data_IF_565598794338
#
_entry.id   IF_565598794338
#
_cell.length_a   1.000
_cell.length_b   1.000
_cell.length_c   1.000
_cell.angle_alpha   90.00
_cell.angle_beta   90.00
_cell.angle_gamma   90.00
#
_symmetry.space_group_name_H-M   'P 1'
#
loop_
_entity.id
_entity.type
_entity.pdbx_description
1 polymer ?
#
# COMPACT_ATOMS: atom_id res chain seq x y z
N UNK A 1 -1.77 24.25 14.44
CA UNK A 1 -1.77 23.12 13.52
C UNK A 1 -0.85 23.74 12.82
N UNK A 2 -0.50 22.39 12.35
CA UNK A 2 1.24 21.89 11.17
C UNK A 2 0.63 21.63 10.02
N UNK A 3 1.27 21.70 9.12
CA UNK A 3 0.96 21.86 7.44
C UNK A 3 1.61 21.31 7.10
N UNK A 4 1.72 20.16 6.09
CA UNK A 4 2.98 19.71 4.99
C UNK A 4 2.36 19.30 4.03
N UNK A 5 3.34 19.95 3.35
CA UNK A 5 2.92 19.89 1.85
C UNK A 5 3.86 19.06 0.69
N UNK A 6 3.44 18.59 -0.21
CA UNK A 6 3.70 17.57 -1.14
C UNK A 6 3.37 17.90 -2.72
N UNK A 7 4.30 17.95 -3.76
CA UNK A 7 3.83 17.75 -5.08
C UNK A 7 3.81 16.53 -5.70
N UNK A 8 2.89 15.88 -6.41
CA UNK A 8 2.96 14.37 -7.35
C UNK A 8 2.44 14.95 -8.31
N UNK A 9 3.48 14.31 -9.19
CA UNK A 9 3.41 14.41 -10.51
C UNK A 9 3.47 13.07 -11.58
N UNK A 10 1.97 12.81 -11.62
CA UNK A 10 1.52 11.56 -11.96
C UNK A 10 1.24 11.49 -13.64
N UNK A 11 2.51 10.54 -13.83
CA UNK A 11 2.78 10.49 -15.24
C UNK A 11 2.68 8.40 -15.82
N UNK A 12 1.00 8.62 -16.51
CA UNK A 12 0.86 6.99 -17.07
C UNK A 12 1.15 7.19 -18.20
N UNK A 13 2.41 6.49 -18.69
CA UNK A 13 2.19 6.20 -20.13
C UNK A 13 1.59 5.25 -20.89
N UNK A 14 0.56 5.03 -21.53
CA UNK A 14 -0.20 3.97 -22.10
C UNK A 14 0.72 2.88 -23.01
N UNK A 15 1.72 2.45 -22.23
CA UNK A 15 2.56 1.02 -23.27
C UNK A 15 1.21 0.52 -23.92
N UNK A 16 0.44 0.21 -23.21
CA UNK A 16 -0.52 -0.84 -24.05
C UNK A 16 -1.24 -0.58 -25.18
N UNK A 17 -1.46 1.06 -25.14
CA UNK A 17 -2.04 1.22 -26.40
C UNK A 17 -1.03 0.98 -27.93
N UNK A 18 -0.34 1.61 -27.54
CA UNK A 18 1.18 0.75 -28.82
C UNK A 18 1.38 0.08 -29.02
N UNK A 19 1.37 -1.12 -27.96
CA UNK A 19 1.33 -2.17 -28.30
C UNK A 19 -0.14 -3.13 -29.42
N UNK A 20 -1.51 -2.69 -28.46
CA UNK A 20 -2.66 -3.29 -29.11
C UNK A 20 -3.18 -2.22 -30.96
N UNK A 21 -2.41 -1.06 -31.28
CA UNK A 21 -2.89 -0.05 -32.30
C UNK A 21 -4.18 0.67 -31.81
N UNK A 22 -4.26 1.68 -32.33
CA UNK A 22 -5.24 2.91 -32.37
C UNK A 22 -6.77 2.09 -32.23
N UNK A 23 -7.03 0.86 -32.54
CA UNK A 23 -8.04 0.51 -32.66
C UNK A 23 -8.41 -0.50 -31.37
N UNK A 24 -7.88 -0.60 -30.20
CA UNK A 24 -8.34 -1.08 -29.32
C UNK A 24 -9.55 -0.87 -28.42
N UNK A 25 -10.27 -1.71 -27.97
CA UNK A 25 -11.56 -1.04 -27.49
C UNK A 25 -11.10 -0.66 -25.91
N UNK A 26 -10.14 -0.34 -25.29
CA UNK A 26 -9.30 -0.27 -24.03
C UNK A 26 -8.83 1.26 -24.11
N UNK A 27 -9.34 1.98 -24.87
CA UNK A 27 -8.73 3.45 -24.68
C UNK A 27 -9.26 4.45 -23.24
N UNK A 28 -8.76 3.72 -22.57
CA UNK A 28 -8.77 4.40 -21.08
C UNK A 28 -8.18 5.91 -21.16
N UNK A 29 -8.82 6.99 -21.10
CA UNK A 29 -7.97 8.15 -20.77
C UNK A 29 -7.85 8.05 -19.52
N UNK A 30 -7.35 8.10 -18.45
CA UNK A 30 -6.82 7.91 -17.13
C UNK A 30 -7.62 9.77 -16.92
N UNK A 31 -8.19 10.36 -16.52
CA UNK A 31 -8.49 11.62 -16.07
C UNK A 31 -7.63 11.84 -14.38
N UNK A 32 -6.81 12.97 -14.68
CA UNK A 32 -6.35 13.38 -13.37
C UNK A 32 -7.36 13.62 -12.05
N UNK A 33 -8.45 13.88 -12.23
CA UNK A 33 -9.56 13.32 -11.22
C UNK A 33 -9.85 12.25 -11.13
N UNK A 34 -9.30 11.24 -11.29
CA UNK A 34 -9.37 10.00 -10.76
C UNK A 34 -8.38 9.32 -10.00
N UNK A 35 -7.04 10.63 -10.31
CA UNK A 35 -5.87 10.28 -9.41
C UNK A 35 -6.13 11.13 -8.11
N UNK A 36 -7.12 11.96 -8.42
CA UNK A 36 -7.44 13.08 -7.32
C UNK A 36 -8.59 12.14 -6.46
N UNK A 37 -9.58 11.38 -6.77
CA UNK A 37 -10.32 10.60 -6.07
C UNK A 37 -9.63 9.72 -5.54
N UNK A 38 -8.62 9.42 -5.97
CA UNK A 38 -8.15 8.03 -5.24
C UNK A 38 -7.58 7.80 -4.19
N UNK A 39 -6.56 9.43 -4.64
CA UNK A 39 -5.94 9.88 -3.14
C UNK A 39 -6.90 10.41 -1.71
N UNK A 40 -8.06 10.66 -2.39
CA UNK A 40 -9.27 10.94 -1.07
C UNK A 40 -9.73 9.86 -0.73
N UNK A 41 -9.58 8.74 -1.11
CA UNK A 41 -10.17 7.00 -1.30
C UNK A 41 -9.62 7.25 0.52
N UNK A 42 -11.08 6.68 0.98
CA UNK A 42 -11.14 5.68 2.47
C UNK A 42 -9.61 4.94 2.20
N UNK A 43 -9.76 4.11 1.32
CA UNK A 43 -8.60 2.72 1.41
C UNK A 43 -6.97 3.34 1.25
N UNK A 44 -6.80 4.49 0.93
CA UNK A 44 -5.34 4.63 0.85
C UNK A 44 -5.42 5.16 2.77
N UNK A 45 -6.25 6.19 2.99
CA UNK A 45 -6.08 6.37 4.59
C UNK A 45 -6.18 4.94 5.68
N UNK A 46 -6.87 4.00 5.34
CA UNK A 46 -6.72 2.95 6.49
C UNK A 46 -5.41 2.25 6.05
N UNK A 47 -4.96 2.32 4.55
CA UNK A 47 -3.18 1.84 4.77
C UNK A 47 -2.10 1.93 5.45
N UNK A 48 -2.27 3.67 5.19
CA UNK A 48 -1.94 4.80 6.05
C UNK A 48 -1.87 4.72 7.67
N UNK A 49 -2.96 4.40 7.94
CA UNK A 49 -3.13 4.18 9.35
C UNK A 49 -2.37 3.09 9.69
N UNK A 50 -2.41 1.98 8.97
CA UNK A 50 -2.03 0.11 9.38
C UNK A 50 -0.46 0.27 9.03
N UNK A 51 0.18 1.01 8.40
CA UNK A 51 1.62 1.48 8.20
C UNK A 51 2.31 1.88 9.08
N UNK A 52 1.56 3.31 9.57
CA UNK A 52 1.91 3.97 10.79
C UNK A 52 1.45 3.61 12.49
N UNK A 53 1.20 1.89 12.39
CA UNK A 53 0.63 1.46 13.32
C UNK A 53 -0.51 2.26 14.49
N UNK A 54 -1.41 3.48 13.84
CA UNK A 54 -1.97 4.09 14.21
C UNK A 54 -3.33 3.54 14.63
N UNK A 55 -3.17 2.07 15.13
CA UNK A 55 -4.83 1.30 15.72
C UNK A 55 -4.85 1.65 17.10
N UNK A 56 -3.64 2.46 17.71
CA UNK A 56 -3.74 2.34 19.64
C UNK A 56 -3.13 4.05 19.32
N UNK A 57 -3.29 4.87 19.84
CA UNK A 57 -2.69 6.41 20.33
C UNK A 57 -2.32 6.16 21.98
N UNK A 58 -0.91 6.55 22.20
CA UNK A 58 -0.36 7.09 23.64
C UNK A 58 -1.03 8.08 23.83
N UNK A 59 -1.05 8.80 25.61
CA UNK A 59 -1.50 10.06 25.80
C UNK A 59 -0.98 10.08 27.37
N UNK A 60 -0.09 11.34 27.30
CA UNK A 60 -0.37 11.76 28.89
C UNK A 60 -1.05 12.27 29.57
N UNK A 61 -1.84 12.08 30.46
CA UNK A 61 -2.91 12.95 31.19
C UNK A 61 -2.08 13.73 32.52
N UNK A 62 -2.02 14.75 31.68
CA UNK A 62 -0.82 16.05 32.53
C UNK A 62 -2.79 16.60 33.33
N UNK A 63 -2.06 17.18 34.37
CA UNK A 63 -2.94 18.00 35.10
C UNK A 63 -3.71 18.92 34.57
N UNK A 64 -3.40 19.83 33.59
CA UNK A 64 -4.54 20.88 32.86
C UNK A 64 -4.89 20.05 30.96
N UNK A 65 -3.96 19.43 30.42
CA UNK A 65 -4.07 18.93 28.83
C UNK A 65 -3.70 17.47 29.20
N UNK A 66 -4.22 16.47 28.23
CA UNK A 66 -4.15 15.19 27.81
C UNK A 66 -3.55 15.93 26.47
N UNK A 67 -2.31 14.93 26.59
CA UNK A 67 -1.01 15.23 25.39
C UNK A 67 -1.33 13.97 24.51
N UNK A 68 -1.28 14.01 23.16
CA UNK A 68 -1.11 12.93 22.28
C UNK A 68 0.43 12.67 22.15
N UNK A 69 0.92 11.64 22.62
CA UNK A 69 2.41 11.34 22.39
C UNK A 69 3.15 10.71 20.81
N UNK A 70 2.40 10.51 20.14
CA UNK A 70 2.36 10.18 18.47
C UNK A 70 3.72 10.52 18.97
N UNK A 71 4.79 10.24 17.90
CA UNK A 71 6.23 10.17 17.54
C UNK A 71 7.38 10.41 18.53
N UNK A 72 6.84 10.56 20.21
CA UNK A 72 7.73 10.80 21.17
C UNK A 72 7.30 9.84 22.60
N UNK A 73 7.03 8.40 21.91
CA UNK A 73 7.49 7.51 23.31
C UNK A 73 8.51 6.77 22.62
N UNK A 74 8.91 6.40 23.63
CA UNK A 74 10.11 4.98 23.46
C UNK A 74 9.72 3.83 23.07
N UNK A 75 8.21 3.71 22.95
CA UNK A 75 7.86 2.32 22.93
C UNK A 75 6.48 2.38 21.61
N UNK A 76 6.74 0.98 21.49
CA UNK A 76 5.26 0.74 20.30
C UNK A 76 4.70 -0.13 21.31
N UNK A 77 3.71 -0.36 20.01
CA UNK A 77 2.35 -1.58 20.83
C UNK A 77 1.96 -1.75 19.45
N UNK A 78 2.08 -3.08 19.35
CA UNK A 78 1.75 -3.84 18.33
C UNK A 78 0.29 -4.67 18.60
N UNK A 79 -0.99 -4.32 18.22
CA UNK A 79 -2.11 -5.12 18.34
C UNK A 79 -2.14 -6.40 17.50
N UNK A 80 -2.56 -7.44 17.99
CA UNK A 80 -2.43 -8.78 17.06
C UNK A 80 -3.82 -9.11 17.42
N UNK A 81 -4.89 -8.74 18.06
CA UNK A 81 -6.17 -8.99 18.02
C UNK A 81 -6.87 -7.70 19.07
N UNK A 82 -7.86 -7.32 18.73
CA UNK A 82 -9.11 -6.52 19.65
C UNK A 82 -10.67 -7.36 19.38
N UNK A 83 -11.05 -8.14 20.23
CA UNK A 83 -12.03 -9.12 20.71
C UNK A 83 -13.25 -8.78 20.70
N UNK A 84 -13.32 -7.41 21.02
CA UNK A 84 -14.29 -6.62 21.55
C UNK A 84 -14.11 -5.39 20.70
N UNK A 85 -14.90 -4.46 19.77
CA UNK A 85 -14.99 -3.46 19.34
C UNK A 85 -14.62 -2.35 20.32
N UNK A 86 -15.95 -2.41 21.30
CA UNK A 86 -16.42 -1.76 22.39
C UNK A 86 -15.68 -1.14 23.36
N UNK A 87 -14.19 -2.03 23.22
CA UNK A 87 -13.24 -1.36 23.30
C UNK A 87 -12.13 -0.19 22.81
N UNK A 88 -13.19 0.29 21.73
CA UNK A 88 -12.28 1.80 21.16
C UNK A 88 -12.99 2.47 21.78
N UNK A 89 -11.54 3.65 22.17
CA UNK A 89 -11.73 4.78 23.14
C UNK A 89 -11.61 3.93 24.50
N UNK A 90 -11.28 2.98 24.91
CA UNK A 90 -11.29 2.85 26.38
C UNK A 90 -9.70 3.35 27.25
N UNK A 91 -9.63 3.70 27.95
CA UNK A 91 -8.56 4.19 28.29
C UNK A 91 -7.79 3.35 29.23
N UNK A 92 -6.41 2.57 28.60
CA UNK A 92 -5.41 1.42 29.19
C UNK A 92 -4.48 1.93 29.80
N UNK A 93 -4.43 2.18 31.27
CA UNK A 93 -3.01 2.77 31.97
C UNK A 93 -2.34 1.96 32.57
N UNK A 94 -0.62 2.61 32.07
CA UNK A 94 0.46 1.96 32.62
C UNK A 94 0.37 2.75 34.04
N UNK A 95 0.86 1.08 34.81
CA UNK A 95 0.99 1.40 36.02
C UNK A 95 2.59 0.10 36.81
N UNK A 96 3.39 1.26 37.07
CA UNK A 96 4.45 0.67 37.91
C UNK A 96 4.60 -0.45 39.07
N UNK A 97 4.61 -1.70 38.86
CA UNK A 97 4.73 -2.47 39.69
C UNK A 97 6.58 -2.69 40.37
N UNK A 98 7.18 -2.59 40.99
CA UNK A 98 8.25 -2.52 41.27
C UNK A 98 9.26 -1.98 40.35
N UNK A 99 10.94 -2.65 40.51
CA UNK A 99 11.67 -2.01 39.48
C UNK A 99 11.70 -2.91 38.25
N UNK A 100 11.10 -2.27 36.84
CA UNK A 100 11.11 -2.82 35.51
C UNK A 100 9.90 -3.62 35.33
N UNK A 101 9.16 -3.49 36.07
CA UNK A 101 7.74 -4.16 35.71
C UNK A 101 6.65 -3.30 35.83
N UNK A 102 5.09 -3.74 34.93
CA UNK A 102 4.22 -3.09 34.81
C UNK A 102 2.80 -3.42 34.59
N UNK A 103 1.73 -3.27 35.49
CA UNK A 103 0.36 -3.36 35.01
C UNK A 103 0.02 -2.84 34.04
N UNK A 104 -1.08 -3.12 33.04
CA UNK A 104 -2.07 -2.55 32.47
C UNK A 104 -3.18 -2.82 33.22
N UNK A 105 -3.88 -1.38 33.28
CA UNK A 105 -5.06 -1.02 34.40
C UNK A 105 -6.08 -0.54 33.18
N UNK A 106 -7.42 -1.14 33.53
CA UNK A 106 -8.37 -0.20 32.49
C UNK A 106 -9.85 -0.52 33.12
N UNK A 107 -10.94 0.00 32.75
CA UNK A 107 -12.68 -0.19 33.50
C UNK A 107 -13.21 -0.06 31.57
N UNK A 108 -13.56 -1.85 31.89
CA UNK A 108 -14.54 -1.63 31.21
C UNK A 108 -16.23 -2.28 31.73
N UNK A 109 -17.42 -2.11 30.78
CA UNK A 109 -18.41 -1.79 31.02
C UNK A 109 -18.90 -2.33 32.90
N UNK A 110 -18.31 -1.21 33.22
CA UNK A 110 -18.09 -1.29 34.96
C UNK A 110 -17.37 -2.44 35.65
N UNK A 111 -16.32 -3.46 35.00
CA UNK A 111 -15.53 -4.12 35.27
C UNK A 111 -14.36 -3.80 35.76
N UNK A 112 -13.55 -3.88 36.47
CA UNK A 112 -12.05 -3.79 36.54
C UNK A 112 -11.14 -4.66 36.22
N UNK A 113 -10.07 -4.67 35.38
CA UNK A 113 -8.79 -5.03 35.05
C UNK A 113 -7.64 -4.96 35.09
N UNK A 114 -6.62 -6.02 35.64
CA UNK A 114 -5.53 -5.64 35.52
C UNK A 114 -4.90 -6.75 35.62
N UNK A 115 -3.70 -6.38 34.75
CA UNK A 115 -3.03 -7.42 33.64
C UNK A 115 -1.81 -7.23 33.93
N UNK A 116 -0.67 -8.19 34.31
CA UNK A 116 0.63 -8.17 35.15
C UNK A 116 1.33 -7.97 33.28
N UNK A 117 2.14 -7.11 33.10
CA UNK A 117 2.42 -6.86 31.68
C UNK A 117 4.53 -6.64 31.97
N UNK A 118 5.10 -7.39 30.62
CA UNK A 118 6.05 -7.68 30.50
C UNK A 118 6.40 -7.12 28.96
N UNK A 119 7.61 -6.12 29.13
CA UNK A 119 8.30 -5.90 27.76
C UNK A 119 8.54 -7.30 26.66
N UNK A 120 8.43 -6.82 25.15
CA UNK A 120 8.28 -7.88 24.14
C UNK A 120 7.67 -9.02 24.32
N UNK A 121 6.48 -9.01 25.25
CA UNK A 121 5.66 -10.03 25.84
C UNK A 121 4.44 -9.89 24.44
N UNK A 122 4.17 -11.37 24.84
CA UNK A 122 2.15 -11.13 24.67
C UNK A 122 1.42 -10.83 25.68
N UNK A 123 0.74 -9.84 25.66
CA UNK A 123 0.07 -9.51 26.87
C UNK A 123 -1.12 -9.80 26.27
N UNK A 124 -2.00 -11.11 26.96
CA UNK A 124 -3.52 -11.36 26.57
C UNK A 124 -4.78 -10.88 27.82
N UNK A 125 -5.47 -10.35 27.59
CA UNK A 125 -6.76 -9.69 28.23
C UNK A 125 -7.71 -10.59 27.39
N UNK A 126 -8.83 -10.39 28.13
CA UNK A 126 -9.95 -11.06 27.93
C UNK A 126 -10.66 -9.95 26.16
N UNK A 127 -10.11 -9.25 26.52
CA UNK A 127 -10.73 -8.01 25.04
C UNK A 127 -9.49 -7.94 23.98
N UNK A 128 -8.43 -7.79 24.09
CA UNK A 128 -7.47 -7.89 23.46
C UNK A 128 -6.26 -8.52 23.34
N UNK A 129 -5.33 -8.56 22.27
CA UNK A 129 -4.09 -9.25 22.79
C UNK A 129 -3.03 -8.61 22.03
N UNK A 130 -2.04 -7.71 22.57
CA UNK A 130 -1.12 -6.80 22.49
C UNK A 130 0.60 -7.43 22.91
N UNK A 131 1.66 -6.70 22.18
CA UNK A 131 2.51 -6.73 22.53
C UNK A 131 3.35 -5.29 22.94
N UNK A 132 3.89 -4.76 23.77
CA UNK A 132 4.44 -3.63 23.64
C UNK A 132 6.20 -3.79 23.89
N UNK A 133 6.68 -3.01 23.07
CA UNK A 133 8.15 -2.99 22.49
C UNK A 133 8.83 -1.47 22.95
N UNK A 134 9.66 -2.14 24.05
CA UNK A 134 10.59 -0.26 23.93
C UNK A 134 11.67 -0.05 23.72
N UNK A 135 12.26 0.85 22.82
CA UNK A 135 13.19 1.10 22.03
C UNK A 135 14.37 1.59 23.28
N UNK A 136 13.57 2.09 24.22
CA UNK A 136 14.72 2.54 25.53
C UNK A 136 13.86 1.89 26.72
N UNK A 137 14.26 0.70 27.37
CA UNK A 137 13.66 0.63 28.61
C UNK A 137 13.75 1.13 29.72
N UNK A 138 14.65 1.76 29.81
CA UNK A 138 15.07 3.03 30.73
C UNK A 138 13.90 4.25 30.60
N UNK A 139 14.09 5.15 29.29
CA UNK A 139 13.01 5.78 29.35
C UNK A 139 11.35 5.52 29.10
N UNK A 140 11.20 4.20 28.82
CA UNK A 140 9.91 3.95 28.94
C UNK A 140 9.75 3.98 30.72
N UNK A 141 10.21 3.27 31.06
CA UNK A 141 9.82 3.32 32.57
C UNK A 141 9.63 4.63 33.59
N UNK A 142 10.66 5.45 33.26
CA UNK A 142 11.08 7.10 33.49
C UNK A 142 9.56 7.29 33.17
N UNK A 143 9.21 7.19 32.09
CA UNK A 143 8.26 7.89 31.55
C UNK A 143 6.51 7.41 32.38
N UNK A 144 6.91 5.60 32.69
CA UNK A 144 5.19 5.31 33.12
C UNK A 144 5.17 5.97 34.83
N UNK A 145 6.52 6.49 35.30
CA UNK A 145 6.87 6.72 36.78
C UNK A 145 6.57 7.76 36.66
N UNK A 146 6.45 8.90 36.02
CA UNK A 146 6.59 10.25 36.04
C UNK A 146 4.91 10.95 35.69
N UNK A 147 4.16 10.08 35.07
CA UNK A 147 2.97 10.43 34.99
C UNK A 147 1.99 9.64 34.52
N UNK A 148 0.68 9.88 34.14
CA UNK A 148 -0.23 8.80 33.93
C UNK A 148 -0.71 8.62 32.43
N UNK A 149 0.37 7.83 32.27
CA UNK A 149 0.27 7.45 30.27
C UNK A 149 -0.75 6.27 30.51
N UNK A 150 -1.24 6.33 29.65
CA UNK A 150 -2.03 5.44 28.68
C UNK A 150 -2.35 5.12 27.45
N UNK A 151 -3.04 4.26 26.93
CA UNK A 151 -2.95 4.49 25.74
C UNK A 151 -5.01 4.20 25.03
N UNK A 152 -5.11 3.83 24.40
CA UNK A 152 -6.34 3.74 24.15
C UNK A 152 -6.44 2.85 22.20
N UNK A 153 -7.53 1.88 21.95
CA UNK A 153 -7.37 1.09 21.03
C UNK A 153 -8.46 2.45 19.99
N UNK A 154 -8.54 2.69 18.31
CA UNK A 154 -8.71 3.15 17.63
C UNK A 154 -10.07 2.89 16.95
N UNK A 155 -11.13 3.07 16.62
CA UNK A 155 -12.02 2.62 16.11
C UNK A 155 -11.25 3.47 14.34
N UNK A 156 -10.39 2.44 13.62
CA UNK A 156 -10.42 2.67 12.14
C UNK A 156 -10.97 3.20 11.32
N UNK A 157 -12.61 3.22 11.25
CA UNK A 157 -13.39 3.98 10.44
C UNK A 157 -13.32 5.20 11.21
N UNK A 158 -13.74 5.71 12.11
CA UNK A 158 -13.90 6.94 12.27
C UNK A 158 -12.39 8.05 12.55
N UNK A 159 -11.78 6.97 12.94
CA UNK A 159 -10.18 7.86 12.57
C UNK A 159 -9.74 8.15 11.26
N UNK A 160 -10.00 7.16 10.30
CA UNK A 160 -10.20 7.79 8.72
C UNK A 160 -10.77 8.72 8.48
N UNK A 161 -12.38 8.80 9.19
CA UNK A 161 -12.95 9.76 8.85
C UNK A 161 -12.34 11.04 9.33
N UNK A 162 -11.82 10.98 10.68
CA UNK A 162 -11.12 11.79 11.36
C UNK A 162 -9.92 12.86 10.56
N UNK A 163 -9.28 12.07 10.24
CA UNK A 163 -8.23 12.05 9.38
C UNK A 163 -8.54 12.68 8.18
N UNK A 164 -9.09 12.38 6.93
CA UNK A 164 -9.63 12.85 6.06
C UNK A 164 -9.99 13.95 5.94
N UNK A 165 -10.17 14.94 7.08
CA UNK A 165 -10.36 16.06 6.93
C UNK A 165 -9.22 17.26 6.99
N UNK A 166 -8.03 16.64 7.35
CA UNK A 166 -6.91 17.60 7.28
C UNK A 166 -6.32 17.51 5.90
N UNK A 167 -6.96 16.48 5.07
CA UNK A 167 -6.29 16.77 3.62
C UNK A 167 -7.07 17.27 2.54
N UNK A 168 -6.32 18.11 1.60
CA UNK A 168 -6.42 19.55 1.09
C UNK A 168 -5.52 18.88 -0.50
N UNK A 169 -6.61 18.78 -1.42
CA UNK A 169 -6.08 18.32 -3.05
C UNK A 169 -6.55 19.23 -4.20
N UNK A 170 -5.32 19.79 -4.70
CA UNK A 170 -5.32 20.55 -5.50
C UNK A 170 -4.47 20.51 -7.06
N UNK A 171 -4.96 20.26 -8.45
CA UNK A 171 -4.70 19.83 -9.07
C UNK A 171 -3.91 21.72 -9.20
N UNK A 172 -2.77 21.55 -9.39
CA UNK A 172 -1.58 22.70 -10.01
C UNK A 172 -1.40 22.87 -11.27
N UNK A 173 -1.04 22.24 -12.17
CA UNK A 173 -1.02 21.83 -13.73
C UNK A 173 -1.81 20.69 -14.46
N UNK A 174 -2.69 21.18 -15.07
CA UNK A 174 -3.32 19.73 -16.33
C UNK A 174 -2.40 19.31 -17.22
N UNK A 175 -1.58 19.80 -17.50
CA UNK A 175 -0.62 20.12 -18.72
C UNK A 175 0.43 18.85 -18.52
N UNK A 176 1.24 19.52 -17.08
CA UNK A 176 2.26 18.75 -16.50
C UNK A 176 1.88 17.54 -15.41
N UNK A 177 0.29 17.72 -15.66
CA UNK A 177 -0.22 16.39 -14.63
C UNK A 177 0.37 16.28 -13.11
N UNK A 178 -0.01 18.02 -12.61
CA UNK A 178 0.85 17.76 -11.35
C UNK A 178 0.05 18.31 -10.35
N UNK A 179 -0.25 17.48 -8.96
CA UNK A 179 -0.96 17.41 -7.97
C UNK A 179 -0.58 18.31 -6.65
N UNK A 180 -0.95 19.11 -6.21
CA UNK A 180 -0.61 19.77 -4.63
C UNK A 180 -1.63 18.64 -3.67
N UNK A 181 -1.02 18.23 -2.69
CA UNK A 181 -1.36 17.78 -1.47
C UNK A 181 -1.02 18.51 -0.42
N UNK A 182 -2.43 18.41 0.45
CA UNK A 182 -1.54 19.38 1.47
C UNK A 182 -2.47 18.83 2.84
N UNK A 183 -1.69 18.76 4.23
CA UNK A 183 -2.52 17.65 4.90
C UNK A 183 -2.36 18.73 6.23
N UNK A 184 -3.22 19.07 7.28
CA UNK A 184 -2.80 19.57 8.29
C UNK A 184 -3.39 18.73 9.64
N UNK A 185 -2.59 19.06 10.79
CA UNK A 185 -2.88 18.09 11.40
C UNK A 185 -1.97 18.98 13.05
N UNK A 186 -2.95 18.83 14.15
CA UNK A 186 -2.06 19.93 15.58
C UNK A 186 -0.92 18.76 15.59
N UNK A 187 -0.51 17.45 15.75
CA UNK A 187 0.70 16.72 15.56
C UNK A 187 1.36 16.92 14.65
N UNK A 188 2.77 17.72 14.95
CA UNK A 188 3.69 17.84 13.72
C UNK A 188 4.51 16.23 12.46
N UNK A 189 4.49 15.54 13.55
CA UNK A 189 5.12 14.59 13.46
C UNK A 189 3.72 13.46 12.69
N UNK A 190 2.57 13.66 12.98
CA UNK A 190 1.60 12.73 12.27
C UNK A 190 1.24 13.38 11.17
N UNK A 191 1.21 15.02 11.03
CA UNK A 191 0.86 15.38 9.54
C UNK A 191 1.84 15.05 8.79
N UNK A 192 3.42 15.26 8.83
CA UNK A 192 4.23 14.81 7.94
C UNK A 192 4.30 13.22 7.65
N UNK A 193 4.51 12.06 8.87
CA UNK A 193 4.27 10.84 8.54
C UNK A 193 3.14 10.43 7.90
N UNK A 194 2.20 11.00 8.21
CA UNK A 194 0.45 10.38 7.24
C UNK A 194 0.72 10.98 5.93
N UNK A 195 0.78 12.26 5.90
CA UNK A 195 1.00 11.84 4.31
C UNK A 195 2.24 11.68 3.28
N UNK A 196 3.78 11.16 3.79
CA UNK A 196 4.17 10.34 3.61
C UNK A 196 3.77 8.76 3.24
N UNK A 197 3.09 8.28 4.32
CA UNK A 197 2.53 6.90 4.40
C UNK A 197 1.09 7.15 3.21
N UNK A 198 0.21 8.24 3.07
CA UNK A 198 -0.43 8.22 2.20
C UNK A 198 0.01 8.33 0.53
N UNK A 199 0.99 8.63 0.56
CA UNK A 199 1.84 9.19 -0.78
C UNK A 199 2.59 7.70 -1.31
N UNK A 200 3.09 6.58 -0.13
CA UNK A 200 3.77 5.45 -0.52
C UNK A 200 2.72 4.35 -0.70
N UNK A 201 1.48 4.64 -0.14
CA UNK A 201 0.38 3.84 -0.30
C UNK A 201 -0.23 3.97 -1.65
N UNK A 202 -0.42 5.06 -2.40
CA UNK A 202 -1.00 5.36 -3.91
C UNK A 202 0.14 4.91 -4.54
N UNK A 203 1.41 4.93 -4.30
CA UNK A 203 2.55 4.82 -5.38
C UNK A 203 2.17 3.30 -5.59
N UNK A 204 1.94 2.17 -4.23
CA UNK A 204 2.06 0.86 -4.01
C UNK A 204 0.37 0.38 -4.65
N UNK A 205 -0.70 1.40 -5.01
CA UNK A 205 -1.42 0.73 -5.37
C UNK A 205 -1.70 1.08 -7.33
N UNK A 206 -0.75 2.27 -7.13
CA UNK A 206 -0.62 2.13 -9.11
C UNK A 206 0.28 1.44 -9.32
N UNK A 207 0.89 0.67 -8.52
CA UNK A 207 2.57 -0.18 -9.00
C UNK A 207 1.70 -1.57 -9.20
N UNK A 208 0.42 -1.60 -8.22
CA UNK A 208 -0.03 -3.24 -8.31
C UNK A 208 -1.20 -3.44 -9.37
N UNK A 209 -2.05 -2.00 -9.60
CA UNK A 209 -2.88 -1.66 -10.87
C UNK A 209 -1.81 -2.25 -12.30
N UNK A 210 -1.15 -1.58 -12.38
CA UNK A 210 -0.11 -1.55 -14.06
C UNK A 210 0.44 -2.88 -13.83
N UNK A 211 0.67 -3.34 -12.42
CA UNK A 211 0.90 -5.36 -12.81
C UNK A 211 0.06 -5.82 -13.13
N UNK A 212 -1.32 -5.49 -12.62
CA UNK A 212 -2.44 -6.26 -13.04
C UNK A 212 -3.13 -6.16 -14.74
N UNK A 213 -3.03 -4.70 -15.04
CA UNK A 213 -2.88 -4.32 -15.97
C UNK A 213 -1.97 -5.18 -17.14
N UNK A 214 -0.86 -5.44 -16.91
CA UNK A 214 -0.04 -5.96 -17.58
C UNK A 214 0.00 -7.59 -17.59
N UNK A 215 -0.88 -8.37 -16.65
CA UNK A 215 -1.06 -9.43 -16.51
C UNK A 215 -1.82 -9.90 -17.60
N UNK A 216 -3.21 -8.86 -17.29
CA UNK A 216 -4.32 -9.23 -18.78
C UNK A 216 -3.91 -8.87 -19.59
N UNK A 217 -3.00 -7.83 -20.03
CA UNK A 217 -2.38 -7.87 -21.69
C UNK A 217 -1.74 -8.93 -22.02
N UNK A 218 -1.05 -9.35 -21.15
CA UNK A 218 -0.30 -10.80 -21.60
C UNK A 218 -1.31 -11.73 -21.54
N UNK A 219 -2.35 -11.82 -21.10
CA UNK A 219 -2.86 -13.32 -20.89
C UNK A 219 -4.26 -13.08 -22.15
N UNK A 220 -4.18 -11.97 -22.59
CA UNK A 220 -4.72 -11.31 -23.92
C UNK A 220 -4.04 -11.79 -25.18
N UNK A 221 -3.07 -11.46 -24.84
CA UNK A 221 -2.12 -11.75 -26.12
C UNK A 221 -2.08 -13.38 -26.47
N UNK A 222 -1.53 -13.79 -25.22
CA UNK A 222 -1.77 -14.99 -25.53
C UNK A 222 -2.99 -15.81 -26.12
N UNK A 223 -4.03 -15.47 -25.54
CA UNK A 223 -5.40 -16.11 -25.88
C UNK A 223 -5.36 -15.74 -27.62
N UNK A 224 -4.97 -14.48 -27.89
CA UNK A 224 -4.97 -14.23 -29.43
C UNK A 224 -3.97 -15.64 -29.86
N UNK A 225 -2.80 -15.37 -29.80
CA UNK A 225 -2.05 -16.25 -30.36
C UNK A 225 -2.20 -17.73 -30.46
N UNK A 226 -2.82 -18.41 -29.17
CA UNK A 226 -3.22 -19.46 -29.52
C UNK A 226 -4.26 -20.08 -30.24
N UNK A 227 -5.73 -18.61 -30.77
CA UNK A 227 -6.80 -18.86 -31.65
C UNK A 227 -6.07 -18.73 -32.88
N UNK A 228 -5.12 -17.72 -32.95
CA UNK A 228 -4.84 -17.27 -34.48
C UNK A 228 -4.03 -18.97 -34.84
N UNK A 229 -2.86 -19.36 -33.95
CA UNK A 229 -2.50 -20.86 -33.79
C UNK A 229 -3.94 -22.28 -34.79
N UNK A 230 -4.27 -21.65 -33.91
CA UNK A 230 -5.45 -22.88 -34.54
C UNK A 230 -6.02 -23.10 -35.69
N UNK A 231 -6.33 -21.03 -36.21
CA UNK A 231 -7.13 -20.83 -37.56
C UNK A 231 -5.79 -21.50 -38.32
N UNK A 232 -4.86 -21.19 -38.11
CA UNK A 232 -3.72 -21.56 -39.24
C UNK A 232 -2.99 -22.73 -39.49
N UNK A 233 -3.67 -23.49 -38.29
CA UNK A 233 -3.55 -24.86 -38.43
C UNK A 233 -4.60 -25.73 -38.83
N UNK A 234 -6.02 -25.36 -38.91
CA UNK A 234 -7.01 -25.37 -39.63
C UNK A 234 -7.10 -25.11 -41.12
N UNK A 235 -6.30 -23.78 -41.42
CA UNK A 235 -6.33 -23.49 -42.89
C UNK A 235 -4.77 -24.09 -43.28
N UNK A 236 -4.27 -24.43 -43.08
CA UNK A 236 -3.25 -25.66 -43.52
C UNK A 236 -3.32 -26.83 -43.77
N UNK A 237 -4.47 -27.37 -42.69
CA UNK A 237 -5.19 -28.71 -43.40
C UNK A 237 -6.29 -28.81 -43.91
N UNK A 238 -6.77 -27.39 -44.14
CA UNK A 238 -7.83 -27.20 -45.41
C UNK A 238 -7.19 -27.14 -46.88
N UNK A 239 -6.09 -26.21 -46.91
CA UNK A 239 -4.81 -26.41 -47.88
C UNK A 239 -4.09 -27.25 -48.61
N UNK A 240 -4.31 -28.10 -47.54
CA UNK A 240 -3.23 -29.72 -47.84
C UNK A 240 -4.24 -30.81 -48.10
N UNK A 241 -5.70 -30.89 -47.87
CA UNK A 241 -6.85 -31.53 -48.42
C UNK A 241 -7.04 -31.16 -49.46
N UNK A 242 -7.28 -29.57 -49.80
CA UNK A 242 -8.26 -29.52 -51.19
C UNK A 242 -6.55 -29.72 -52.32
N UNK A 243 -5.26 -29.37 -52.03
CA UNK A 243 -3.79 -29.68 -52.53
C UNK A 243 -3.92 -31.48 -53.04
N UNK A 244 -4.01 -32.14 -52.24
CA UNK A 244 -4.17 -33.47 -52.27
C UNK A 244 -5.41 -34.04 -53.72
N UNK A 245 -6.91 -33.64 -53.09
CA UNK A 245 -7.81 -33.69 -53.90
C UNK A 245 -7.67 -33.25 -55.24
N UNK A 246 -7.03 -32.30 -55.78
CA UNK A 246 -6.95 -31.07 -57.12
C UNK A 246 -5.67 -32.33 -57.59
N UNK A 247 -4.36 -33.41 -57.03
CA UNK A 247 -3.53 -33.92 -57.39
C UNK A 247 -1.84 -32.42 -57.70
N UNK A 248 -2.17 -31.47 -56.89
CA UNK A 248 -1.59 -30.02 -57.02
C UNK A 248 0.01 -29.94 -56.82
N UNK A 249 0.93 -29.37 -56.46
CA UNK A 249 2.46 -29.83 -56.18
C UNK A 249 2.13 -29.14 -54.49
N UNK A 250 2.86 -28.80 -53.60
CA UNK A 250 2.95 -28.46 -52.76
C UNK A 250 3.39 -26.78 -52.79
N UNK A 251 2.95 -26.17 -52.43
CA UNK A 251 3.10 -24.91 -52.80
C UNK A 251 3.80 -24.51 -51.52
N UNK A 252 5.36 -24.39 -50.79
CA UNK A 252 5.53 -24.03 -49.98
C UNK A 252 5.80 -22.52 -49.89
N UNK A 253 4.89 -22.32 -48.51
CA UNK A 253 4.52 -21.19 -48.53
C UNK A 253 6.09 -20.95 -47.57
N UNK A 254 6.31 -19.50 -47.81
CA UNK A 254 7.64 -19.42 -47.16
C UNK A 254 7.02 -18.77 -45.86
N UNK A 255 7.76 -19.92 -44.99
CA UNK A 255 7.23 -19.63 -43.65
C UNK A 255 8.03 -18.34 -42.87
N UNK A 256 8.82 -17.34 -43.98
CA UNK A 256 9.64 -16.45 -43.16
C UNK A 256 8.93 -15.27 -42.50
N UNK A 257 7.52 -15.22 -43.34
CA UNK A 257 7.13 -13.52 -42.67
C UNK A 257 6.28 -13.89 -41.23
N UNK A 258 5.77 -15.11 -41.04
CA UNK A 258 5.11 -16.06 -39.60
C UNK A 258 5.97 -15.83 -38.90
N UNK A 259 7.25 -16.66 -38.95
CA UNK A 259 8.55 -16.42 -38.30
C UNK A 259 9.00 -15.62 -37.75
N UNK A 260 9.02 -14.67 -38.55
CA UNK A 260 9.83 -13.42 -38.47
C UNK A 260 8.82 -12.23 -37.50
N UNK A 261 7.39 -12.57 -37.77
CA UNK A 261 6.32 -11.72 -36.56
C UNK A 261 5.77 -11.99 -35.47
N UNK A 262 6.30 -13.62 -35.50
CA UNK A 262 6.45 -14.31 -34.30
C UNK A 262 7.49 -14.26 -33.03
N UNK A 263 9.06 -13.99 -33.98
CA UNK A 263 10.28 -13.86 -33.71
C UNK A 263 10.09 -12.06 -32.80
N UNK A 264 9.64 -11.32 -33.73
CA UNK A 264 9.50 -9.90 -33.35
C UNK A 264 8.37 -9.95 -32.41
N UNK A 265 7.45 -10.37 -31.96
CA UNK A 265 6.59 -10.50 -30.84
C UNK A 265 7.24 -11.12 -28.98
N UNK A 266 8.28 -12.33 -29.51
CA UNK A 266 9.01 -12.82 -28.81
C UNK A 266 10.22 -12.01 -28.36
N UNK A 267 10.36 -11.14 -29.15
CA UNK A 267 11.84 -10.23 -28.89
C UNK A 267 11.18 -8.98 -27.92
N UNK A 268 9.75 -8.61 -28.25
CA UNK A 268 9.20 -7.67 -27.52
C UNK A 268 8.60 -7.83 -25.95
N UNK A 269 8.03 -9.27 -25.93
CA UNK A 269 7.98 -9.90 -24.83
C UNK A 269 9.44 -10.32 -23.78
N UNK A 270 10.18 -10.48 -24.69
CA UNK A 270 11.33 -10.54 -23.77
C UNK A 270 12.32 -9.02 -23.12
N UNK A 271 11.95 -8.17 -24.17
CA UNK A 271 12.33 -6.95 -23.67
C UNK A 271 11.64 -5.96 -22.37
N UNK A 272 10.21 -6.73 -22.60
CA UNK A 272 9.34 -6.62 -21.53
C UNK A 272 9.70 -6.36 -20.15
N UNK A 273 9.78 -8.31 -19.89
CA UNK A 273 10.55 -8.74 -19.27
C UNK A 273 11.78 -8.22 -18.63
N UNK A 274 12.80 -8.18 -19.60
CA UNK A 274 13.67 -7.18 -19.02
C UNK A 274 13.70 -5.83 -18.05
N UNK A 275 12.73 -4.69 -18.48
CA UNK A 275 12.17 -3.99 -18.11
C UNK A 275 11.48 -3.97 -17.12
N UNK A 276 10.97 -5.40 -16.62
CA UNK A 276 10.15 -5.67 -15.19
C UNK A 276 11.13 -6.16 -14.16
N UNK A 277 12.49 -6.53 -15.04
CA UNK A 277 13.38 -7.16 -14.10
C UNK A 277 14.10 -6.05 -13.55
N UNK A 278 14.56 -5.03 -14.48
CA UNK A 278 15.20 -3.97 -14.37
C UNK A 278 14.66 -3.01 -13.32
N UNK A 279 12.91 -3.31 -13.54
CA UNK A 279 12.28 -2.31 -12.11
C UNK A 279 12.26 -2.86 -10.50
N UNK A 280 12.05 -3.89 -11.06
CA UNK A 280 12.24 -4.93 -9.70
C UNK A 280 13.85 -4.59 -8.65
N UNK A 281 14.99 -5.12 -9.56
CA UNK A 281 16.31 -4.30 -9.56
C UNK A 281 16.43 -3.48 -8.25
N UNK A 282 16.00 -2.32 -9.13
CA UNK A 282 15.34 -0.90 -8.94
C UNK A 282 15.23 -0.58 -7.74
N UNK A 283 13.91 -1.19 -7.33
CA UNK A 283 13.11 -1.08 -6.20
C UNK A 283 13.90 -2.16 -4.98
N UNK A 284 14.51 -2.92 -5.51
CA UNK A 284 15.89 -3.62 -4.08
C UNK A 284 16.20 -2.65 -3.86
N UNK A 285 17.01 -2.34 -4.97
CA UNK A 285 18.30 -1.28 -4.25
C UNK A 285 17.71 0.10 -3.64
N UNK A 286 16.89 0.52 -4.38
CA UNK A 286 16.37 1.70 -3.34
C UNK A 286 15.80 1.23 -2.07
N UNK A 287 14.83 0.45 -1.62
CA UNK A 287 14.55 -0.17 -0.62
C UNK A 287 16.22 -0.48 0.37
N UNK A 288 17.13 -1.07 -0.19
CA UNK A 288 18.32 -1.53 0.36
C UNK A 288 19.11 -0.13 1.24
N UNK A 289 19.60 0.80 -0.07
CA UNK A 289 19.68 2.39 0.38
C UNK A 289 18.69 3.02 1.26
N UNK A 290 16.99 2.87 1.16
CA UNK A 290 16.40 3.39 2.29
C UNK A 290 16.70 2.95 3.82
N UNK A 291 17.02 1.75 3.87
CA UNK A 291 17.42 0.91 5.66
C UNK A 291 18.77 1.04 5.81
N UNK A 292 19.94 1.72 5.13
CA UNK A 292 20.86 2.20 6.24
C UNK A 292 21.08 3.41 6.27
N UNK A 293 20.55 3.41 7.91
CA UNK A 293 21.13 4.64 8.49
C UNK A 293 22.79 5.52 7.77
N UNK A 294 22.47 6.47 7.56
CA UNK A 294 23.74 6.83 7.57
C UNK A 294 24.21 7.76 9.13
N UNK A 295 26.06 6.81 8.85
CA UNK A 295 26.78 6.80 10.24
C UNK A 295 26.69 8.39 10.26
#
# INVERSE_FOLDING_TARGET
>A
VFESHAILQVIKENKTQQILGEGSVLNVQHSLSEDVELLRSPVLFKNAIHSLGLQTFSYNDGKLLTENLYGFTPYSIITYQLSDSGMCGTNVYFEMQGDNKFNLRYTYQGKFFNIAGGLSTKLKSPHFEIQINAQDPAKFFALIQKGSIYFNFNNIRELTKSLQTGLSIAIVDEGAKTVQISYRHENRKLAYNLMQAMIGSYFEFEKSNKQQENLRTLNFINNQLDSLSMVLNISKDSLSKFQRSQNLPSVTFEENDITKNLSEINARITEINEEIYAVEYLKKTISEQVTRPEI
#
